data_IF_018473420123
#
_entry.id   IF_018473420123
#
_cell.length_a   1.000
_cell.length_b   1.000
_cell.length_c   1.000
_cell.angle_alpha   90.00
_cell.angle_beta   90.00
_cell.angle_gamma   90.00
#
_symmetry.space_group_name_H-M   'P 1'
#
loop_
_entity.id
_entity.type
_entity.pdbx_description
1 polymer ?
#
# COMPACT_ATOMS: atom_id res chain seq x y z
N UNK A 1 1.76 -2.88 10.81
CA UNK A 1 3.04 -2.97 9.92
C UNK A 1 2.80 -2.94 8.59
N UNK A 2 3.52 -2.14 7.23
CA UNK A 2 3.30 -2.51 5.88
C UNK A 2 3.33 -4.19 5.70
N UNK A 3 2.22 -4.45 5.12
CA UNK A 3 2.39 -6.31 4.81
C UNK A 3 2.33 -6.08 3.51
N UNK A 4 2.68 -7.09 2.59
CA UNK A 4 2.26 -7.75 1.35
C UNK A 4 1.27 -8.69 1.16
N UNK A 5 0.48 -7.76 0.34
CA UNK A 5 -0.51 -8.38 0.13
C UNK A 5 -0.97 -9.22 -1.53
N UNK A 6 -1.93 -9.62 -1.67
CA UNK A 6 -2.39 -9.92 -3.27
C UNK A 6 -2.53 -9.10 -3.52
N UNK A 7 -3.92 -8.51 -2.93
CA UNK A 7 -4.58 -7.13 -3.46
C UNK A 7 -4.76 -6.23 -2.75
N UNK A 8 -5.59 -4.83 -3.12
CA UNK A 8 -5.33 -3.97 -2.20
C UNK A 8 -6.47 -4.15 -0.93
N UNK A 9 -7.81 -4.90 -1.19
CA UNK A 9 -8.45 -5.52 -0.63
C UNK A 9 -8.42 -6.41 0.56
N UNK A 10 -7.21 -6.78 0.52
CA UNK A 10 -6.69 -7.95 1.68
C UNK A 10 -6.64 -7.44 3.01
N UNK A 11 -6.13 -6.07 2.95
CA UNK A 11 -6.55 -5.05 3.99
C UNK A 11 -7.41 -4.70 4.25
N UNK A 12 -8.02 -3.85 5.57
CA UNK A 12 -9.12 -3.25 6.38
C UNK A 12 -9.08 -1.87 5.48
N UNK A 13 -10.65 -1.66 5.37
CA UNK A 13 -10.44 -0.10 4.43
C UNK A 13 -9.64 0.97 5.49
N UNK A 14 -9.18 1.75 4.56
CA UNK A 14 -8.17 2.70 5.03
C UNK A 14 -6.77 2.19 5.68
N UNK A 15 -6.37 1.11 5.27
CA UNK A 15 -5.03 0.55 5.84
C UNK A 15 -3.93 0.92 4.89
N UNK A 16 -2.97 1.41 4.84
CA UNK A 16 -1.69 1.14 4.61
C UNK A 16 -1.51 -0.10 4.02
N UNK A 17 -0.54 -0.61 2.57
CA UNK A 17 -0.49 -1.77 2.03
C UNK A 17 0.82 -1.45 1.05
N UNK A 18 1.33 -2.77 0.34
CA UNK A 18 2.03 -2.87 -0.41
C UNK A 18 1.53 -4.28 -1.12
N UNK A 19 1.41 -4.21 -2.46
CA UNK A 19 1.20 -5.85 -3.62
C UNK A 19 1.58 -5.72 -4.96
N UNK A 20 1.61 -6.62 -5.33
CA UNK A 20 1.74 -6.45 -6.87
C UNK A 20 0.85 -5.91 -8.20
N UNK A 21 0.99 -5.12 -8.46
CA UNK A 21 -0.05 -4.73 -9.33
C UNK A 21 -0.14 -5.19 -10.86
N UNK A 22 -1.39 -5.20 -11.15
CA UNK A 22 -1.48 -5.53 -12.62
C UNK A 22 -0.50 -5.43 -14.11
N UNK A 23 -0.02 -3.73 -13.57
CA UNK A 23 1.56 -3.62 -14.61
C UNK A 23 2.55 -4.79 -13.86
N UNK A 24 2.79 -5.27 -13.08
CA UNK A 24 4.04 -6.09 -12.56
C UNK A 24 4.82 -5.97 -11.95
N UNK A 25 4.17 -4.41 -11.12
CA UNK A 25 5.38 -3.84 -10.01
C UNK A 25 4.70 -3.68 -9.14
N UNK A 26 5.31 -3.28 -7.65
CA UNK A 26 5.48 -2.89 -6.57
C UNK A 26 4.75 -1.88 -6.39
N UNK A 27 3.05 -1.71 -5.69
CA UNK A 27 2.74 -0.69 -5.65
C UNK A 27 2.09 -0.22 -3.76
N UNK A 28 2.22 0.65 -3.86
CA UNK A 28 1.56 1.25 -2.38
C UNK A 28 0.70 1.69 -2.36
N UNK A 29 -0.26 1.08 -1.44
CA UNK A 29 -1.58 1.26 -1.51
C UNK A 29 -2.15 1.90 -0.48
N UNK A 30 -3.67 2.22 -0.34
CA UNK A 30 -4.29 2.51 1.06
C UNK A 30 -5.88 1.42 0.41
N UNK A 31 -6.53 0.45 0.91
CA UNK A 31 -8.20 0.26 0.45
C UNK A 31 -8.87 1.33 0.99
N UNK A 32 -9.44 1.75 -0.38
CA UNK A 32 -10.54 2.33 -0.85
C UNK A 32 -10.36 3.95 -0.05
N UNK A 33 -8.41 4.20 -0.58
CA UNK A 33 -8.04 5.15 -0.32
C UNK A 33 -7.24 6.07 -1.52
N UNK A 34 -6.13 6.87 -0.56
CA UNK A 34 -5.26 7.95 -1.69
C UNK A 34 -3.95 7.45 -1.04
N UNK A 35 -2.91 6.69 -0.89
CA UNK A 35 -1.58 6.34 -0.39
C UNK A 35 -0.61 7.56 -0.74
N UNK A 36 -0.81 8.90 -1.54
CA UNK A 36 0.08 9.81 -1.61
C UNK A 36 -0.15 10.88 -0.55
N UNK A 37 -2.01 11.05 0.09
CA UNK A 37 -2.24 11.88 1.42
C UNK A 37 -1.86 11.06 2.43
N UNK A 38 -1.14 9.69 2.34
CA UNK A 38 -0.44 9.31 3.72
C UNK A 38 0.67 9.75 3.69
N UNK A 39 1.56 9.62 2.63
CA UNK A 39 2.80 9.56 2.47
C UNK A 39 3.65 10.74 2.54
N UNK A 40 2.77 11.58 1.55
CA UNK A 40 3.25 12.97 1.80
C UNK A 40 4.35 13.56 2.61
N UNK A 41 3.69 13.61 3.83
CA UNK A 41 5.00 13.93 4.44
C UNK A 41 5.46 12.96 5.66
N UNK A 42 5.44 11.86 5.24
CA UNK A 42 6.53 10.44 5.99
C UNK A 42 7.05 9.74 4.71
N UNK A 43 8.73 9.64 5.07
CA UNK A 43 9.56 8.13 5.34
C UNK A 43 9.27 7.26 5.16
N UNK A 44 8.51 6.58 4.10
CA UNK A 44 8.09 4.92 4.43
C UNK A 44 9.37 4.41 3.91
N UNK A 45 9.92 3.38 4.79
CA UNK A 45 10.73 2.69 4.96
C UNK A 45 9.73 1.06 4.57
N UNK A 46 10.14 0.53 3.31
CA UNK A 46 10.02 -0.66 2.69
C UNK A 46 10.59 -1.39 3.22
N UNK A 47 10.31 -3.00 3.67
CA UNK A 47 11.27 -3.70 4.07
C UNK A 47 10.67 -5.13 3.37
N UNK A 48 11.18 -5.41 2.74
CA UNK A 48 10.74 -6.93 1.95
C UNK A 48 11.62 -7.69 2.60
#
# INVERSE_FOLDING_TARGET
MPHLSNTFSDAPEGALLAYIGSSGFLEIAVNSGIASDIIKEKKVRILL
#
